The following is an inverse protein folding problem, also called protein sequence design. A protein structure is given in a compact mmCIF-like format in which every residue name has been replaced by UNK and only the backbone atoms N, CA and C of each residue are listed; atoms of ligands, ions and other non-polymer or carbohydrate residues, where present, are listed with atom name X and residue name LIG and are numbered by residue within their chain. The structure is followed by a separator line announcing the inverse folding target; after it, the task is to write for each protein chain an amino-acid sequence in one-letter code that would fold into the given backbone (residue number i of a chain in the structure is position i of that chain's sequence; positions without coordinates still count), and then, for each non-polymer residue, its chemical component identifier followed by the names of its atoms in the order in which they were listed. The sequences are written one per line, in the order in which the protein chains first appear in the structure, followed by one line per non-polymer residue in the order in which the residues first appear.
data_IF_638915030123
#
_entry.id   IF_638915030123
#
_cell.length_a   1.000
_cell.length_b   1.000
_cell.length_c   1.000
_cell.angle_alpha   90.00
_cell.angle_beta   90.00
_cell.angle_gamma   90.00
#
_symmetry.space_group_name_H-M   'P 1'
#
loop_
_entity.id
_entity.type
_entity.pdbx_description
1 polymer ?
#
# COMPACT_ATOMS: atom_id res chain seq x y z
N UNK A 1 -11.89 -10.22 -17.92
CA UNK A 1 -10.21 -10.68 -18.51
C UNK A 1 -9.99 -12.17 -18.68
N UNK A 2 -9.57 -12.65 -19.75
CA UNK A 2 -9.17 -13.91 -19.57
C UNK A 2 -7.99 -14.06 -18.59
N UNK A 3 -7.10 -13.34 -18.35
CA UNK A 3 -5.80 -13.32 -17.25
C UNK A 3 -6.03 -13.90 -16.26
N UNK A 4 -4.61 -15.00 -16.05
CA UNK A 4 -4.49 -16.21 -15.02
C UNK A 4 -4.55 -15.43 -13.70
N UNK A 5 -5.21 -15.44 -12.48
CA UNK A 5 -4.66 -14.83 -11.21
C UNK A 5 -3.95 -16.09 -10.01
N UNK A 6 -3.23 -15.22 -9.59
CA UNK A 6 -2.28 -16.42 -8.27
C UNK A 6 -3.59 -16.60 -7.31
N UNK A 7 -3.68 -17.76 -6.90
CA UNK A 7 -4.28 -18.79 -5.81
C UNK A 7 -4.51 -17.40 -4.96
N UNK A 8 -5.71 -17.58 -4.72
CA UNK A 8 -5.95 -16.63 -3.15
C UNK A 8 -6.04 -17.84 -1.87
N UNK A 9 -5.15 -17.78 -0.88
CA UNK A 9 -5.39 -18.50 0.32
C UNK A 9 -7.03 -18.59 1.30
N UNK A 10 -7.73 -19.62 1.90
CA UNK A 10 -9.01 -19.73 2.53
C UNK A 10 -8.81 -18.50 3.57
N UNK A 11 -7.74 -18.38 4.14
CA UNK A 11 -7.72 -17.44 5.20
C UNK A 11 -7.53 -15.76 4.68
N UNK A 12 -7.40 -15.40 3.37
CA UNK A 12 -7.10 -14.35 2.92
C UNK A 12 -8.34 -13.26 3.01
N UNK A 13 -8.74 -12.62 3.09
CA UNK A 13 -9.94 -11.28 2.89
C UNK A 13 -9.99 -11.13 1.59
N UNK A 14 -10.91 -11.61 0.90
CA UNK A 14 -10.92 -10.73 -0.50
C UNK A 14 -11.46 -9.38 -1.10
N UNK A 15 -11.09 -8.82 0.50
CA UNK A 15 -11.38 -7.22 0.12
C UNK A 15 -10.06 -6.73 0.02
N UNK A 16 -9.95 -5.85 -0.77
CA UNK A 16 -8.86 -4.80 -1.64
C UNK A 16 -8.80 -3.68 -0.81
N UNK A 17 -7.90 -2.98 -0.43
CA UNK A 17 -7.87 -1.47 0.10
C UNK A 17 -7.99 -0.88 -1.54
N UNK A 18 -8.48 0.51 -1.50
CA UNK A 18 -9.38 0.79 -2.52
C UNK A 18 -8.11 1.74 -3.24
N UNK A 19 -6.87 2.27 -2.22
CA UNK A 19 -5.71 2.78 -2.66
C UNK A 19 -4.51 1.99 -2.90
N UNK A 20 -4.59 0.76 -2.85
CA UNK A 20 -4.21 -0.49 -3.32
C UNK A 20 -4.22 -1.42 -4.33
N UNK A 21 -5.57 -0.96 -5.07
CA UNK A 21 -6.20 -1.93 -5.70
C UNK A 21 -5.52 -2.43 -7.06
N UNK A 22 -5.51 -3.79 -6.89
CA UNK A 22 -5.21 -4.31 -8.21
C UNK A 22 -5.97 -4.04 -9.70
N UNK A 23 -5.43 -3.71 -10.59
CA UNK A 23 -5.44 -3.72 -11.82
C UNK A 23 -6.34 -4.40 -12.77
N UNK A 24 -6.49 -5.51 -12.60
CA UNK A 24 -7.22 -6.59 -12.91
C UNK A 24 -8.73 -6.44 -12.02
N UNK A 25 -8.44 -6.20 -10.96
CA UNK A 25 -10.01 -5.67 -10.03
C UNK A 25 -10.62 -4.29 -10.76
N UNK A 26 -9.49 -2.98 -10.57
CA UNK A 26 -10.49 -1.70 -11.63
C UNK A 26 -10.57 -2.35 -12.71
N UNK A 27 -10.25 -3.20 -13.72
CA UNK A 27 -10.78 -3.68 -15.19
C UNK A 27 -11.65 -3.96 -15.05
N UNK A 28 -12.41 -5.12 -13.86
CA UNK A 28 -13.68 -5.67 -13.82
C UNK A 28 -14.68 -4.78 -13.88
N UNK A 29 -14.52 -3.48 -13.04
CA UNK A 29 -15.48 -2.80 -12.70
C UNK A 29 -16.02 -2.05 -13.71
N UNK A 30 -15.41 -2.07 -14.72
CA UNK A 30 -15.68 -1.42 -16.24
C UNK A 30 -14.83 -0.79 -17.57
N UNK A 31 -14.68 -1.21 -18.63
CA UNK A 31 -13.92 -0.69 -19.64
C UNK A 31 -12.99 0.21 -19.62
N UNK A 32 -13.90 1.28 -19.10
CA UNK A 32 -13.43 3.11 -18.65
C UNK A 32 -12.20 2.97 -17.46
N UNK A 33 -12.64 1.83 -16.70
CA UNK A 33 -12.53 2.33 -15.22
C UNK A 33 -10.75 2.78 -15.13
N UNK A 34 -10.06 2.19 -15.79
CA UNK A 34 -8.57 2.35 -15.57
C UNK A 34 -8.54 3.84 -16.11
N UNK A 35 -9.03 4.30 -17.39
CA UNK A 35 -8.44 5.77 -17.70
C UNK A 35 -9.23 7.06 -16.49
N UNK A 36 -10.05 6.68 -15.75
CA UNK A 36 -10.20 7.78 -14.61
C UNK A 36 -10.32 7.27 -13.25
N UNK A 37 -8.71 6.27 -13.40
CA UNK A 37 -8.22 6.09 -12.33
C UNK A 37 -6.24 6.26 -12.78
N UNK A 38 -5.80 4.61 -12.52
CA UNK A 38 -4.27 4.78 -12.63
C UNK A 38 -3.74 5.19 -13.91
N UNK A 39 -4.45 5.15 -15.17
CA UNK A 39 -4.04 5.13 -16.27
C UNK A 39 -4.49 6.81 -16.81
N UNK A 40 -5.15 7.87 -15.96
CA UNK A 40 -5.57 9.14 -16.27
C UNK A 40 -4.34 9.91 -16.92
N UNK A 41 -5.38 10.21 -18.29
CA UNK A 41 -4.39 11.29 -19.20
C UNK A 41 -4.16 12.51 -18.76
N UNK A 42 -5.03 12.71 -17.97
CA UNK A 42 -5.06 14.81 -17.54
C UNK A 42 -4.24 15.07 -17.01
N UNK A 43 -3.61 16.47 -17.99
CA UNK A 43 -2.44 17.80 -17.93
C UNK A 43 -1.08 16.45 -18.56
N UNK A 44 -1.22 15.62 -19.34
CA UNK A 44 0.03 15.34 -19.90
C UNK A 44 -0.79 14.72 -21.66
N UNK A 45 -0.62 15.82 -22.26
CA UNK A 45 -1.25 16.05 -23.48
C UNK A 45 -0.69 15.44 -24.42
N UNK A 46 -0.57 14.77 -25.92
CA UNK A 46 0.67 14.27 -26.78
C UNK A 46 1.40 15.22 -27.23
N UNK A 47 2.87 15.11 -26.95
CA UNK A 47 3.56 16.19 -27.54
C UNK A 47 3.14 16.53 -28.80
N UNK A 48 3.31 15.98 -29.89
CA UNK A 48 2.89 15.95 -31.34
C UNK A 48 1.45 16.28 -31.82
N UNK A 49 0.58 15.84 -30.88
CA UNK A 49 -1.20 16.04 -31.62
C UNK A 49 -1.38 17.13 -30.73
N UNK A 50 -1.24 18.14 -29.26
CA UNK A 50 -1.48 18.56 -28.49
C UNK A 50 -2.87 18.10 -27.71
N UNK A 51 -3.12 17.16 -28.33
CA UNK A 51 -4.54 16.48 -27.66
C UNK A 51 -3.92 14.78 -26.49
N UNK A 52 -5.09 15.45 -25.37
CA UNK A 52 -5.05 14.64 -24.69
C UNK A 52 -5.12 12.89 -25.03
N UNK A 53 -4.30 12.16 -24.90
CA UNK A 53 -4.39 10.50 -24.68
C UNK A 53 -5.66 9.89 -24.30
N UNK A 54 -6.28 8.29 -24.79
CA UNK A 54 -6.82 8.09 -24.12
C UNK A 54 -6.82 7.67 -22.95
N UNK A 55 -5.40 7.00 -23.00
CA UNK A 55 -4.72 6.14 -20.90
C UNK A 55 -3.16 6.83 -21.51
N UNK A 56 -2.55 6.83 -19.97
CA UNK A 56 -1.40 7.04 -19.81
C UNK A 56 -1.18 6.27 -19.08
N UNK A 57 0.15 5.47 -19.14
CA UNK A 57 1.10 4.32 -18.12
C UNK A 57 2.16 5.50 -18.05
N UNK A 58 2.37 5.79 -16.77
CA UNK A 58 3.28 6.22 -15.84
C UNK A 58 4.38 5.53 -15.52
N UNK A 59 5.81 5.91 -15.82
CA UNK A 59 7.06 5.27 -15.73
C UNK A 59 7.34 6.43 -15.05
N UNK A 60 8.24 5.40 -13.53
CA UNK A 60 8.71 6.04 -12.56
C UNK A 60 10.36 5.26 -12.55
N UNK A 61 11.43 6.53 -12.67
CA UNK A 61 12.10 5.82 -12.76
C UNK A 61 13.28 5.14 -11.57
N UNK A 62 13.26 4.02 -11.59
CA UNK A 62 13.90 2.91 -10.17
C UNK A 62 15.79 2.75 -9.92
N UNK A 63 16.26 3.57 -10.81
CA UNK A 63 17.35 3.63 -10.69
C UNK A 63 18.20 4.58 -11.32
N UNK A 64 19.17 5.06 -10.78
CA UNK A 64 20.21 6.55 -11.10
C UNK A 64 20.46 6.47 -13.04
N UNK A 65 20.78 5.58 -12.98
CA UNK A 65 21.11 5.24 -14.34
C UNK A 65 19.63 5.28 -15.60
N UNK A 66 18.76 5.21 -15.12
CA UNK A 66 17.78 5.54 -16.03
C UNK A 66 17.15 4.01 -16.33
N UNK A 67 17.58 2.97 -16.72
CA UNK A 67 17.63 1.96 -17.18
C UNK A 67 16.52 0.72 -16.89
N UNK A 68 16.05 1.31 -15.64
CA UNK A 68 14.97 0.55 -14.94
C UNK A 68 14.03 1.37 -14.38
N UNK A 69 12.70 1.09 -14.36
CA UNK A 69 11.55 1.88 -14.25
C UNK A 69 10.18 0.83 -14.07
N UNK A 70 9.58 1.06 -13.27
CA UNK A 70 8.54 0.66 -12.19
C UNK A 70 7.43 0.95 -12.92
N UNK A 71 6.30 0.68 -13.34
CA UNK A 71 5.25 0.61 -13.73
C UNK A 71 4.10 1.04 -12.62
N UNK A 72 3.93 2.41 -12.26
CA UNK A 72 3.18 3.20 -11.39
C UNK A 72 1.75 2.35 -11.95
N UNK A 73 1.39 2.76 -10.44
CA UNK A 73 -0.27 1.99 -9.89
C UNK A 73 -0.42 0.23 -10.75
N UNK A 74 0.26 -0.24 -11.13
CA UNK A 74 0.20 -1.84 -11.85
C UNK A 74 0.25 -2.71 -10.48
N UNK A 75 -0.80 -2.40 -9.46
CA UNK A 75 -0.13 -3.77 -8.45
C UNK A 75 -1.25 -4.89 -9.32
N UNK A 76 -0.68 -6.04 -8.91
CA UNK A 76 -1.61 -6.63 -9.58
C UNK A 76 -1.43 -8.26 -8.72
N UNK A 77 -2.34 -9.19 -8.85
CA UNK A 77 -2.31 -10.73 -8.73
C UNK A 77 -2.38 -11.66 -9.83
N UNK A 78 -2.08 -11.25 -10.79
CA UNK A 78 -1.67 -11.68 -11.85
C UNK A 78 -0.21 -12.83 -12.37
N UNK A 79 -0.75 -14.14 -11.97
CA UNK A 79 0.64 -14.74 -11.84
C UNK A 79 1.82 -14.19 -13.12
N UNK A 80 3.02 -14.46 -12.91
CA UNK A 80 3.83 -13.74 -13.56
C UNK A 80 3.92 -13.99 -15.00
N UNK A 81 3.46 -15.33 -15.78
CA UNK A 81 3.73 -15.28 -17.19
C UNK A 81 2.31 -14.29 -17.80
N UNK A 82 1.41 -14.22 -17.09
CA UNK A 82 -0.18 -13.42 -17.32
C UNK A 82 0.39 -12.05 -16.95
N UNK A 83 0.97 -11.41 -16.08
CA UNK A 83 1.98 -10.10 -16.14
C UNK A 83 2.93 -9.78 -17.38
N UNK A 84 3.52 -10.45 -18.03
CA UNK A 84 4.41 -10.63 -18.83
C UNK A 84 3.71 -10.17 -20.40
N UNK A 85 2.57 -10.76 -20.56
CA UNK A 85 1.63 -11.47 -21.85
C UNK A 85 0.80 -10.31 -21.56
N UNK A 86 0.24 -9.39 -20.74
CA UNK A 86 -0.94 -8.69 -20.63
C UNK A 86 -0.44 -7.42 -20.54
N UNK A 87 0.90 -7.05 -19.82
CA UNK A 87 1.29 -5.91 -20.35
C UNK A 87 2.06 -5.04 -21.69
N UNK A 88 2.76 -6.35 -22.27
CA UNK A 88 3.38 -6.50 -23.52
C UNK A 88 2.44 -6.16 -24.23
N UNK A 89 0.77 -5.96 -23.97
CA UNK A 89 -0.12 -5.64 -25.17
C UNK A 89 0.13 -3.79 -24.98
N UNK A 90 0.42 -3.56 -24.05
CA UNK A 90 0.89 -1.87 -24.04
C UNK A 90 2.19 -1.87 -25.28
N UNK A 91 1.75 -0.76 -26.42
CA UNK A 91 3.10 -0.64 -27.54
C UNK A 91 4.30 -0.43 -27.26
N UNK A 92 4.60 0.30 -26.38
CA UNK A 92 5.86 0.72 -25.44
C UNK A 92 6.41 -0.25 -24.61
N UNK A 93 5.35 -1.26 -24.45
CA UNK A 93 6.53 -2.31 -23.09
C UNK A 93 6.55 -4.00 -24.37
N UNK A 94 5.49 -3.45 -25.56
CA UNK A 94 5.81 -4.70 -26.35
C UNK A 94 7.38 -5.61 -26.26
N UNK A 95 8.53 -5.00 -26.01
CA UNK A 95 9.57 -5.27 -26.16
C UNK A 95 10.61 -5.52 -24.95
N UNK A 96 10.15 -5.01 -24.32
CA UNK A 96 10.37 -5.06 -22.25
C UNK A 96 10.75 -6.52 -21.84
N UNK A 97 12.35 -5.61 -21.27
CA UNK A 97 12.21 -6.99 -20.48
C UNK A 97 12.23 -7.22 -18.89
N UNK A 98 11.12 -7.87 -18.28
CA UNK A 98 10.74 -7.73 -17.19
C UNK A 98 11.59 -8.29 -16.50
N UNK A 99 12.71 -7.19 -15.82
CA UNK A 99 13.73 -8.09 -14.63
C UNK A 99 12.57 -8.33 -13.10
N UNK A 100 11.58 -8.22 -13.14
CA UNK A 100 10.77 -8.40 -11.86
C UNK A 100 9.65 -8.02 -11.93
N UNK A 101 8.67 -8.89 -11.31
CA UNK A 101 7.67 -8.97 -11.83
C UNK A 101 6.67 -8.05 -10.12
N UNK A 102 5.39 -7.88 -9.85
CA UNK A 102 4.43 -7.55 -8.97
C UNK A 102 4.47 -8.64 -8.38
N UNK A 103 4.22 -8.77 -6.89
CA UNK A 103 3.75 -9.70 -5.90
C UNK A 103 2.49 -8.16 -5.09
N UNK A 104 1.79 -8.85 -4.74
CA UNK A 104 0.46 -8.01 -3.74
C UNK A 104 1.13 -8.75 -2.78
N UNK A 105 1.42 -7.46 -1.82
CA UNK A 105 1.91 -7.49 -0.45
C UNK A 105 0.35 -7.59 0.56
N UNK A 106 0.56 -8.37 1.37
CA UNK A 106 -0.43 -8.59 2.51
C UNK A 106 0.05 -8.53 3.64
N UNK A 107 -0.77 -7.20 4.04
CA UNK A 107 -0.30 -6.64 5.40
C UNK A 107 -0.99 -8.00 6.45
N UNK A 108 -0.57 -8.22 7.66
CA UNK A 108 -0.85 -8.96 9.06
C UNK A 108 -1.03 -7.68 9.81
N UNK A 109 -2.31 -7.75 10.50
CA UNK A 109 -2.35 -6.74 11.42
C UNK A 109 -3.50 -7.16 12.56
N UNK A 110 -2.86 -6.85 13.53
CA UNK A 110 -3.69 -7.08 15.02
C UNK A 110 -5.29 -6.35 14.67
N UNK A 111 -6.42 -6.98 15.43
CA UNK A 111 -7.42 -6.30 15.83
C UNK A 111 -7.10 -5.00 17.11
N UNK A 112 -6.35 -4.32 16.70
CA UNK A 112 -6.16 -3.37 17.72
C UNK A 112 -6.74 -2.92 18.56
N UNK A 113 -8.14 -2.34 18.06
CA UNK A 113 -9.42 -1.47 19.13
C UNK A 113 -9.97 -2.41 20.49
N UNK A 114 -9.72 -3.77 19.89
CA UNK A 114 -9.89 -4.65 20.83
C UNK A 114 -8.95 -5.09 21.62
N UNK A 115 -7.68 -5.64 21.11
CA UNK A 115 -6.35 -5.96 21.66
C UNK A 115 -5.53 -5.20 22.64
N UNK A 116 -5.33 -3.80 21.96
CA UNK A 116 -4.06 -3.06 22.65
C UNK A 116 -4.46 -1.69 23.55
N UNK A 117 -4.47 -0.88 23.84
CA UNK A 117 -4.76 0.20 24.95
C UNK A 117 -3.54 1.46 23.95
N UNK A 118 -3.84 2.80 24.25
CA UNK A 118 -3.59 3.62 23.82
C UNK A 118 -2.10 4.00 23.84
N UNK A 119 -1.22 3.08 24.66
CA UNK A 119 0.22 2.94 24.64
C UNK A 119 0.88 1.78 23.55
N UNK A 120 -0.60 1.19 23.00
CA UNK A 120 0.21 0.16 21.85
C UNK A 120 0.39 -1.30 22.77
N UNK A 121 0.28 -1.09 24.16
CA UNK A 121 -0.15 -2.41 24.96
C UNK A 121 -0.83 -3.76 24.69
N UNK A 122 -0.97 -4.51 24.98
CA UNK A 122 -1.63 -5.74 24.55
C UNK A 122 -2.26 -5.97 26.06
N UNK A 123 -3.76 -5.34 25.99
CA UNK A 123 -4.40 -5.19 27.47
C UNK A 123 -4.61 -6.67 27.93
N UNK A 124 -4.41 -8.05 27.72
CA UNK A 124 -4.07 -9.06 28.08
C UNK A 124 -2.83 -8.92 28.92
N UNK A 125 -1.96 -8.47 28.67
CA UNK A 125 -0.28 -8.54 29.03
C UNK A 125 0.22 -7.09 28.81
N UNK A 126 0.06 -5.93 29.78
CA UNK A 126 0.81 -5.03 29.48
C UNK A 126 2.38 -4.64 29.14
N UNK A 127 3.17 -6.36 29.54
CA UNK A 127 4.52 -6.04 29.28
C UNK A 127 4.59 -6.17 27.69
N UNK A 128 3.64 -6.31 26.99
CA UNK A 128 3.66 -6.64 25.40
C UNK A 128 3.08 -5.60 24.79
N UNK A 129 4.11 -5.07 23.83
CA UNK A 129 3.73 -3.74 22.83
C UNK A 129 3.79 -4.33 21.49
N UNK A 130 3.38 -3.83 20.73
CA UNK A 130 3.51 -3.75 19.29
C UNK A 130 3.54 -2.42 18.54
N UNK A 131 4.05 -2.57 17.46
CA UNK A 131 4.09 -0.76 16.60
C UNK A 131 4.23 -0.83 15.39
N UNK A 132 3.74 0.38 14.79
CA UNK A 132 3.64 -0.17 12.97
C UNK A 132 2.46 -0.67 12.35
N UNK A 133 3.10 -1.20 11.31
CA UNK A 133 2.26 -1.58 10.71
C UNK A 133 1.09 -2.68 11.30
N UNK A 134 1.43 -3.57 11.94
CA UNK A 134 1.07 -4.71 12.82
C UNK A 134 -0.16 -4.27 13.63
N UNK A 135 0.10 -2.96 14.21
CA UNK A 135 -0.89 -2.57 14.49
C UNK A 135 -1.76 -2.12 14.02
N UNK A 136 -2.14 -1.68 12.66
CA UNK A 136 -3.23 -1.60 11.82
C UNK A 136 -3.20 -0.14 10.97
N UNK A 137 -1.73 0.41 11.33
CA UNK A 137 -1.36 1.58 11.26
C UNK A 137 -0.84 1.43 9.80
N UNK A 138 -1.30 2.51 8.87
CA UNK A 138 -0.65 3.17 7.75
C UNK A 138 0.48 3.86 7.84
N UNK A 139 1.50 4.12 6.51
CA UNK A 139 2.05 5.10 6.26
C UNK A 139 3.06 5.35 7.43
N UNK A 140 4.74 5.60 6.73
CA UNK A 140 5.70 5.39 7.34
C UNK A 140 5.53 6.62 8.42
N UNK A 141 5.57 8.07 8.62
CA UNK A 141 5.11 8.53 9.54
C UNK A 141 4.05 8.21 10.57
N UNK A 142 3.41 7.29 10.60
CA UNK A 142 1.99 7.05 11.71
C UNK A 142 2.77 5.84 12.01
N UNK A 143 3.70 5.21 11.64
CA UNK A 143 4.34 3.90 11.48
C UNK A 143 5.53 4.53 12.59
N UNK A 144 6.13 4.85 12.42
CA UNK A 144 7.16 5.73 13.35
C UNK A 144 6.58 6.18 14.45
N UNK A 145 5.34 7.14 14.43
CA UNK A 145 4.93 7.29 15.45
C UNK A 145 4.01 6.43 16.59
N UNK A 146 3.70 5.81 15.97
CA UNK A 146 3.28 4.94 16.90
C UNK A 146 4.23 3.63 17.51
N UNK A 147 5.45 3.74 17.10
CA UNK A 147 6.88 3.06 17.25
C UNK A 147 7.48 4.13 18.49
N UNK A 148 7.08 5.02 18.34
CA UNK A 148 7.90 6.21 19.11
C UNK A 148 6.91 5.71 20.99
N UNK A 149 5.08 6.12 20.54
CA UNK A 149 4.38 6.05 21.31
C UNK A 149 4.80 4.54 22.56
N UNK A 150 4.91 3.43 22.05
CA UNK A 150 5.37 2.04 22.41
C UNK A 150 6.72 2.01 22.95
N UNK A 151 7.36 2.72 22.48
CA UNK A 151 8.87 2.62 23.00
C UNK A 151 8.85 3.71 24.21
N UNK A 152 8.46 5.04 23.98
CA UNK A 152 8.27 5.82 25.41
C UNK A 152 7.91 5.38 26.76
N UNK A 153 6.54 4.80 25.83
CA UNK A 153 5.62 3.73 27.29
C UNK A 153 6.57 2.63 27.63
N UNK A 154 7.21 1.94 27.03
CA UNK A 154 7.42 1.20 27.44
C UNK A 154 9.18 1.62 28.79
N UNK A 155 9.78 2.64 27.98
CA UNK A 155 10.72 3.08 28.86
C UNK A 155 10.34 3.49 30.02
N UNK A 156 9.15 4.55 30.13
CA UNK A 156 8.32 4.70 31.26
C UNK A 156 8.25 3.64 32.44
N UNK A 157 7.61 2.57 31.75
CA UNK A 157 7.02 1.62 32.56
C UNK A 157 8.85 0.72 33.39
N UNK A 158 9.66 0.87 32.66
CA UNK A 158 10.84 0.27 32.99
C UNK A 158 11.49 1.03 34.37
N UNK A 159 11.62 2.83 33.79
CA UNK A 159 11.45 3.17 34.66
C UNK A 159 11.25 3.38 35.95
N UNK A 160 9.64 2.79 36.26
CA UNK A 160 8.62 3.22 37.33
C UNK A 160 7.86 4.56 37.25
N UNK A 161 8.23 5.00 35.80
CA UNK A 161 7.46 6.37 35.24
C UNK A 161 5.93 6.62 35.22
N UNK A 162 5.26 7.49 35.32
CA UNK A 162 4.40 8.01 34.51
C UNK A 162 4.31 8.30 32.94
N UNK A 163 3.76 7.31 31.73
CA UNK A 163 3.57 7.73 30.56
C UNK A 163 3.41 9.53 30.73
N UNK A 164 4.25 10.14 29.74
CA UNK A 164 3.19 11.52 29.23
C UNK A 164 2.14 11.12 28.77
N UNK A 165 1.49 12.12 29.42
CA UNK A 165 -0.10 12.59 28.60
C UNK A 165 -0.16 12.97 27.15
N UNK A 166 -0.09 11.76 26.00
CA UNK A 166 -0.47 12.41 24.69
C UNK A 166 -2.11 13.04 24.74
N UNK A 167 -1.83 14.28 24.04
CA UNK A 167 -2.82 15.17 24.01
C UNK A 167 -3.42 14.66 22.78
N UNK A 168 -4.92 14.32 22.85
CA UNK A 168 -5.39 14.28 21.27
C UNK A 168 -5.92 15.26 20.39
N UNK A 169 -5.30 16.39 20.69
CA UNK A 169 -5.43 17.15 19.05
C UNK A 169 -3.82 17.26 19.48
N UNK A 170 -3.26 16.92 19.39
CA UNK A 170 -1.72 16.37 18.33
C UNK A 170 -1.76 15.64 17.33
N UNK A 171 -0.97 15.20 16.72
CA UNK A 171 -1.10 14.16 15.40
C UNK A 171 -0.80 12.99 16.00
N UNK A 172 -0.06 12.72 16.79
CA UNK A 172 0.02 11.74 17.25
C UNK A 172 -0.83 10.85 18.81
N UNK A 173 -1.20 11.94 19.25
CA UNK A 173 -2.54 11.77 20.54
C UNK A 173 -3.45 10.95 19.92
N UNK A 174 -3.87 11.52 18.46
CA UNK A 174 -5.09 11.11 17.76
C UNK A 174 -5.01 9.94 17.24
N UNK A 175 -3.48 9.61 16.83
CA UNK A 175 -3.66 8.54 16.23
C UNK A 175 -3.07 7.53 17.38
N UNK A 176 -3.18 7.65 18.59
CA UNK A 176 -2.52 6.68 19.89
C UNK A 176 -4.16 6.15 19.87
N UNK A 177 -4.98 7.58 20.31
CA UNK A 177 -6.32 6.91 20.57
C UNK A 177 -7.52 6.85 19.52
N UNK A 178 -7.03 6.23 18.25
CA UNK A 178 -8.03 6.25 17.25
C UNK A 178 -7.75 4.63 17.13
N UNK A 179 -6.90 3.49 18.05
CA UNK A 179 -6.24 2.98 17.83
C UNK A 179 -7.65 1.66 18.69
#
# INVERSE_FOLDING_TARGET
TTAEEAPVHGFEDSKVFEGCMPIEVNARRGFDTLRFGILKPIGLPDPKTGKDPYAVLQLRRDNANGTLYNLVGCQTHLKFGEQKRVFSMIPALKNAEFVRYGVMHRNTFLDSPRLLDATYALKSDPRIRFAGQMTGVEGYVESTASGWVAGVATAMDVLGKPMPILDRLTATGALATYI
#
